data_IF_114363813533
#
_entry.id   IF_114363813533
#
_cell.length_a   1.000
_cell.length_b   1.000
_cell.length_c   1.000
_cell.angle_alpha   90.00
_cell.angle_beta   90.00
_cell.angle_gamma   90.00
#
_symmetry.space_group_name_H-M   'P 1'
#
loop_
_entity.id
_entity.type
_entity.pdbx_description
1 polymer ?
#
# COMPACT_ATOMS: atom_id res chain seq x y z
N UNK A 1 -11.14 -8.69 -10.26
CA UNK A 1 -9.58 -8.02 -9.93
C UNK A 1 -8.67 -8.42 -10.08
N UNK A 2 -7.66 -7.91 -10.54
CA UNK A 2 -5.85 -8.33 -10.92
C UNK A 2 -5.28 -7.15 -10.83
N UNK A 3 -4.07 -7.90 -10.14
CA UNK A 3 -3.11 -6.72 -9.85
C UNK A 3 -1.57 -7.10 -9.16
N UNK A 4 -0.75 -6.61 -10.08
CA UNK A 4 0.35 -6.77 -9.73
C UNK A 4 1.35 -5.22 -9.46
N UNK A 5 2.27 -6.01 -8.31
CA UNK A 5 3.71 -5.04 -7.78
C UNK A 5 4.65 -5.04 -7.92
N UNK A 6 5.37 -4.29 -8.34
CA UNK A 6 6.94 -4.24 -8.73
C UNK A 6 7.65 -3.30 -8.45
N UNK A 7 9.03 -3.14 -8.26
CA UNK A 7 9.60 -2.42 -7.44
C UNK A 7 11.16 -2.42 -8.10
N UNK A 8 12.06 -1.58 -8.43
CA UNK A 8 13.20 -1.56 -8.92
C UNK A 8 13.86 -0.63 -8.06
N UNK A 9 15.80 0.01 -8.39
CA UNK A 9 16.00 0.88 -8.01
C UNK A 9 15.75 2.40 -7.88
N UNK A 10 14.77 2.62 -8.61
CA UNK A 10 14.20 4.51 -8.80
C UNK A 10 12.73 4.20 -8.19
N UNK A 11 12.14 3.40 -8.61
CA UNK A 11 10.56 3.47 -8.06
C UNK A 11 9.83 1.92 -8.08
N UNK A 12 8.48 2.27 -7.95
CA UNK A 12 7.63 0.88 -7.61
C UNK A 12 6.64 0.99 -8.37
N UNK A 13 5.72 -0.19 -8.82
CA UNK A 13 4.40 0.61 -9.76
C UNK A 13 3.68 -0.78 -8.83
N UNK A 14 2.47 -0.06 -8.77
CA UNK A 14 1.02 -1.11 -8.82
C UNK A 14 0.51 -0.64 -10.27
N UNK A 15 -0.08 -2.05 -10.45
CA UNK A 15 -0.52 -2.09 -11.75
C UNK A 15 -2.12 -2.67 -11.06
N UNK A 16 -3.23 -2.14 -11.33
CA UNK A 16 -4.54 -2.54 -10.94
C UNK A 16 -5.41 -3.13 -12.34
N UNK A 17 -5.87 -4.08 -12.87
CA UNK A 17 -6.78 -4.18 -13.91
C UNK A 17 -8.20 -4.75 -13.32
N UNK A 18 -9.01 -4.08 -13.68
CA UNK A 18 -10.18 -4.42 -13.27
C UNK A 18 -11.41 -4.75 -14.86
N UNK A 19 -11.70 -5.97 -14.73
CA UNK A 19 -12.72 -7.02 -16.11
C UNK A 19 -13.92 -6.59 -15.41
N UNK A 20 -15.44 -6.00 -15.97
CA UNK A 20 -16.40 -5.80 -15.67
C UNK A 20 -17.36 -6.47 -17.14
N UNK A 21 -16.82 -7.40 -17.42
CA UNK A 21 -17.49 -8.33 -18.56
C UNK A 21 -18.59 -9.08 -17.47
N UNK A 22 -19.92 -9.46 -18.41
CA UNK A 22 -20.32 -10.93 -17.51
C UNK A 22 -21.21 -10.33 -16.66
N UNK A 23 -21.58 -8.68 -16.89
CA UNK A 23 -22.35 -8.26 -15.38
C UNK A 23 -21.50 -8.06 -14.32
N UNK A 24 -20.09 -7.98 -14.55
CA UNK A 24 -19.26 -7.95 -12.96
C UNK A 24 -19.68 -6.27 -12.82
N UNK A 25 -19.52 -5.61 -11.68
CA UNK A 25 -19.98 -4.27 -11.56
C UNK A 25 -18.82 -3.44 -12.27
N UNK A 26 -18.94 -2.44 -12.65
CA UNK A 26 -17.25 -1.24 -12.76
C UNK A 26 -17.88 -0.46 -11.39
N UNK A 27 -16.28 -0.48 -11.11
CA UNK A 27 -16.00 0.38 -9.96
C UNK A 27 -16.23 1.89 -10.15
N UNK A 28 -17.02 2.26 -8.74
CA UNK A 28 -17.36 4.04 -8.79
C UNK A 28 -16.44 4.85 -8.43
N UNK A 29 -15.36 4.44 -7.83
CA UNK A 29 -14.21 4.93 -7.93
C UNK A 29 -12.79 4.14 -7.78
N UNK A 30 -12.01 4.71 -7.57
CA UNK A 30 -10.68 4.38 -7.69
C UNK A 30 -9.49 5.09 -6.96
N UNK A 31 -9.04 4.94 -5.86
CA UNK A 31 -8.17 5.57 -4.97
C UNK A 31 -6.89 5.24 -4.55
N UNK A 32 -6.32 6.21 -4.99
CA UNK A 32 -4.49 6.02 -4.27
C UNK A 32 -4.25 6.41 -2.70
N UNK A 33 -4.12 5.40 -1.81
CA UNK A 33 -3.63 5.61 -0.54
C UNK A 33 -2.03 5.66 -0.18
N UNK A 34 -1.08 6.79 0.72
CA UNK A 34 -0.09 6.12 0.90
C UNK A 34 -0.25 6.86 2.00
N UNK A 35 0.94 6.95 2.55
CA UNK A 35 1.60 7.14 4.12
C UNK A 35 3.49 6.82 4.60
N UNK A 36 3.80 7.79 5.08
CA UNK A 36 5.15 7.43 5.11
C UNK A 36 4.91 6.93 6.60
N UNK A 37 6.64 6.98 6.92
CA UNK A 37 7.02 6.70 8.38
C UNK A 37 8.01 8.09 8.73
N UNK A 38 8.19 7.84 9.87
CA UNK A 38 8.71 9.39 10.48
C UNK A 38 10.05 8.59 10.28
N UNK A 39 10.90 8.05 10.32
CA UNK A 39 12.08 7.37 10.28
C UNK A 39 12.15 6.03 9.10
N UNK A 40 13.82 5.78 9.34
CA UNK A 40 14.11 4.52 8.72
C UNK A 40 14.37 3.15 9.48
N UNK A 41 13.78 3.21 10.68
CA UNK A 41 14.08 2.57 12.08
C UNK A 41 12.81 1.56 12.16
N UNK A 42 11.87 1.58 11.42
CA UNK A 42 10.88 0.61 11.82
C UNK A 42 9.92 0.70 9.96
N UNK A 43 9.84 -0.27 9.14
CA UNK A 43 8.74 -0.69 8.02
C UNK A 43 7.46 -1.20 9.02
N UNK A 44 7.17 0.19 9.56
CA UNK A 44 5.63 -0.26 10.12
C UNK A 44 4.59 1.09 9.88
N UNK A 45 3.19 0.55 9.23
CA UNK A 45 2.76 1.30 8.94
C UNK A 45 0.86 1.22 9.72
N UNK A 46 1.04 0.54 10.51
CA UNK A 46 0.27 0.13 11.66
C UNK A 46 -0.41 1.22 12.66
N UNK A 47 -1.61 1.97 12.94
CA UNK A 47 -2.10 2.78 13.39
C UNK A 47 -1.25 2.95 14.99
N UNK A 48 -1.29 1.80 15.17
CA UNK A 48 -0.48 1.39 16.89
C UNK A 48 0.61 0.48 17.13
N UNK A 49 1.92 1.05 17.92
CA UNK A 49 3.05 0.33 17.90
C UNK A 49 3.53 0.14 19.27
N UNK A 50 4.23 -1.14 19.81
CA UNK A 50 4.87 -0.82 21.24
C UNK A 50 5.80 0.14 21.13
N UNK A 51 5.93 0.96 22.99
CA UNK A 51 6.94 1.91 22.92
C UNK A 51 8.21 1.36 23.28
N UNK A 52 9.40 1.15 22.60
CA UNK A 52 10.62 0.50 22.97
C UNK A 52 10.84 1.25 24.41
N UNK A 53 10.52 2.00 24.66
CA UNK A 53 11.24 2.28 26.20
C UNK A 53 10.69 1.88 27.71
N UNK A 54 9.26 1.67 27.11
CA UNK A 54 8.05 1.64 28.37
C UNK A 54 7.25 0.03 27.88
N UNK A 55 7.28 -0.35 27.04
CA UNK A 55 6.35 -1.87 26.75
C UNK A 55 4.84 -1.51 26.13
N UNK A 56 4.59 -0.38 26.11
CA UNK A 56 3.22 0.18 25.98
C UNK A 56 2.67 0.52 24.57
N UNK A 57 1.62 -0.04 24.45
CA UNK A 57 0.87 0.20 23.34
C UNK A 57 0.81 2.00 22.85
N UNK A 58 1.78 2.39 21.51
CA UNK A 58 1.42 3.88 22.05
C UNK A 58 0.84 3.93 20.30
N UNK A 59 0.58 5.38 20.17
CA UNK A 59 -0.08 5.26 18.54
C UNK A 59 1.23 5.89 17.57
N UNK A 60 0.79 5.01 16.56
CA UNK A 60 2.24 5.21 15.66
C UNK A 60 1.43 6.56 14.50
N UNK A 61 2.77 7.80 14.44
CA UNK A 61 2.19 8.83 13.50
C UNK A 61 2.34 8.83 12.53
N UNK A 62 1.87 7.97 12.04
CA UNK A 62 1.37 7.15 10.39
C UNK A 62 0.21 7.44 9.99
N UNK A 63 0.23 8.29 8.92
CA UNK A 63 -1.68 8.49 8.22
C UNK A 63 -1.57 8.18 7.09
N UNK A 64 -2.47 7.40 6.47
CA UNK A 64 -2.59 6.71 5.37
C UNK A 64 -3.80 7.98 5.01
N UNK A 65 -3.58 8.60 3.68
CA UNK A 65 -4.38 10.12 3.58
C UNK A 65 -4.17 9.67 1.66
N UNK A 66 -5.74 9.74 1.00
CA UNK A 66 -5.71 10.15 -0.33
C UNK A 66 -4.64 11.14 -0.85
N UNK A 67 -3.53 11.49 -1.42
CA UNK A 67 -2.66 12.10 -1.35
C UNK A 67 -2.59 12.69 -2.85
N UNK A 68 -4.06 12.32 -3.39
CA UNK A 68 -3.96 12.88 -4.80
C UNK A 68 -3.07 12.13 -5.97
N UNK A 69 -2.37 11.13 -5.38
CA UNK A 69 -1.56 10.16 -6.33
C UNK A 69 -2.00 10.62 -7.79
N UNK A 70 -1.81 10.67 -8.59
CA UNK A 70 -2.25 10.61 -10.13
C UNK A 70 -2.15 9.03 -10.75
N UNK A 71 -2.54 8.62 -10.79
CA UNK A 71 -2.15 7.24 -11.74
C UNK A 71 -2.99 7.13 -13.38
N UNK A 72 -2.09 6.37 -13.90
CA UNK A 72 -2.38 6.65 -15.52
C UNK A 72 -3.70 5.45 -15.73
N UNK A 73 -4.75 5.70 -16.39
CA UNK A 73 -5.41 5.37 -16.70
C UNK A 73 -5.89 4.95 -17.50
N UNK A 74 -5.88 3.62 -18.21
CA UNK A 74 -6.05 2.57 -19.43
C UNK A 74 -7.64 2.01 -19.46
N UNK A 75 -8.42 1.97 -20.74
CA UNK A 75 -9.83 1.12 -20.85
C UNK A 75 -9.53 0.58 -22.20
N UNK A 76 -9.50 -0.98 -21.86
CA UNK A 76 -9.45 -1.60 -23.26
C UNK A 76 -10.76 -2.35 -23.47
N UNK A 77 -11.45 -2.14 -24.15
CA UNK A 77 -13.06 -3.36 -23.99
C UNK A 77 -13.71 -2.76 -22.49
N UNK A 78 -13.95 -3.93 -22.12
CA UNK A 78 -14.47 -4.27 -20.71
C UNK A 78 -13.71 -3.97 -19.29
N UNK A 79 -12.09 -4.15 -19.40
CA UNK A 79 -11.49 -3.90 -18.70
C UNK A 79 -10.73 -2.48 -18.77
N UNK A 80 -10.72 -1.62 -17.25
CA UNK A 80 -9.71 -0.83 -17.04
C UNK A 80 -8.43 -1.44 -16.18
N UNK A 81 -7.48 -0.12 -16.79
CA UNK A 81 -6.58 -0.51 -16.21
C UNK A 81 -6.18 1.07 -15.58
N UNK A 82 -5.56 0.55 -14.34
CA UNK A 82 -5.16 1.87 -13.38
C UNK A 82 -3.48 1.41 -12.83
N UNK A 83 -2.80 2.64 -13.06
CA UNK A 83 -1.31 2.00 -13.00
C UNK A 83 -0.95 3.40 -12.24
N UNK A 84 0.12 3.35 -10.85
CA UNK A 84 0.66 4.02 -9.93
C UNK A 84 2.15 3.83 -10.04
N UNK A 85 2.91 5.26 -10.76
CA UNK A 85 4.33 4.93 -10.27
C UNK A 85 4.99 5.91 -8.75
N UNK A 86 5.38 5.04 -8.07
CA UNK A 86 5.39 5.85 -7.00
C UNK A 86 7.48 5.65 -7.14
N UNK A 87 8.37 7.19 -7.00
CA UNK A 87 9.68 7.26 -6.60
C UNK A 87 9.67 6.91 -5.49
N UNK A 88 11.08 5.74 -5.47
CA UNK A 88 11.84 5.84 -3.97
C UNK A 88 12.06 6.34 -3.04
N UNK A 89 11.63 7.09 -1.95
CA UNK A 89 12.07 7.84 -0.92
C UNK A 89 13.66 7.97 -1.17
N UNK A 90 13.93 9.55 -1.19
CA UNK A 90 15.61 9.76 -0.99
C UNK A 90 16.14 9.76 0.28
N UNK A 91 15.05 10.55 1.26
CA UNK A 91 14.92 10.78 2.54
C UNK A 91 15.02 9.69 3.27
N UNK A 92 14.96 9.91 4.87
CA UNK A 92 14.80 8.68 5.47
C UNK A 92 13.67 8.29 6.19
N UNK A 93 12.97 7.79 5.60
CA UNK A 93 11.72 7.54 5.30
C UNK A 93 10.83 6.18 4.25
N UNK A 94 10.06 5.01 4.63
CA UNK A 94 9.24 4.33 3.99
C UNK A 94 7.97 5.15 3.71
N UNK A 95 7.82 4.95 2.39
CA UNK A 95 6.71 5.00 1.84
C UNK A 95 5.86 3.78 1.09
N UNK A 96 4.58 3.54 1.53
CA UNK A 96 3.62 3.23 1.36
C UNK A 96 2.41 3.11 0.58
N UNK A 97 2.26 2.69 -0.05
CA UNK A 97 1.02 2.71 -1.42
C UNK A 97 -0.02 1.95 -1.38
N UNK A 98 -1.30 1.90 -1.77
CA UNK A 98 -2.32 0.96 -1.91
C UNK A 98 -2.96 1.85 -3.03
N UNK A 99 -3.71 0.51 -3.80
CA UNK A 99 -5.01 1.37 -4.29
C UNK A 99 -5.91 0.78 -4.08
N UNK A 100 -7.42 1.33 -3.55
CA UNK A 100 -8.73 1.40 -3.30
C UNK A 100 -9.75 1.06 -4.15
N UNK A 101 -10.29 0.08 -4.80
CA UNK A 101 -11.39 0.49 -6.10
C UNK A 101 -12.74 0.03 -4.72
N UNK A 102 -14.01 1.21 -4.79
CA UNK A 102 -15.30 0.88 -4.82
C UNK A 102 -16.02 0.54 -5.66
N UNK A 103 -17.12 -0.51 -5.40
CA UNK A 103 -18.15 -1.23 -6.18
C UNK A 103 -19.58 -1.10 -5.63
N UNK A 104 -20.31 -0.80 -6.21
CA UNK A 104 -21.54 -0.52 -6.21
C UNK A 104 -22.22 -2.20 -5.55
N UNK A 105 -22.45 -1.90 -4.49
CA UNK A 105 -22.95 -3.40 -3.58
C UNK A 105 -24.91 -3.15 -3.75
N UNK A 106 -25.17 -4.09 -3.38
CA UNK A 106 -26.97 -4.23 -2.90
C UNK A 106 -27.18 -3.47 -2.09
N UNK A 107 -28.55 -2.89 -2.02
CA UNK A 107 -29.25 -1.92 -0.90
C UNK A 107 -28.43 -0.73 -0.72
N UNK A 108 -27.89 -0.46 -1.54
CA UNK A 108 -26.76 1.15 -1.24
C UNK A 108 -25.62 0.66 -0.39
N UNK A 109 -25.03 -0.50 0.20
CA UNK A 109 -23.78 -1.48 0.39
C UNK A 109 -22.89 -0.73 -0.58
N UNK A 110 -21.30 -0.45 -0.11
CA UNK A 110 -20.51 -0.08 -0.79
C UNK A 110 -19.21 -1.25 -0.49
N UNK A 111 -19.16 -1.78 -1.55
CA UNK A 111 -17.86 -2.93 -1.57
C UNK A 111 -16.77 -2.25 -2.03
N UNK A 112 -15.83 -2.77 -0.90
CA UNK A 112 -14.66 -2.19 -0.89
C UNK A 112 -13.09 -2.34 -0.88
N UNK A 113 -12.27 -2.94 -2.30
CA UNK A 113 -11.36 -3.93 -2.16
C UNK A 113 -10.19 -2.71 -2.77
N UNK A 114 -8.94 -3.70 -1.74
CA UNK A 114 -7.74 -2.96 -1.52
C UNK A 114 -6.73 -4.34 -2.50
N UNK A 115 -5.31 -3.29 -3.22
CA UNK A 115 -4.84 -3.91 -3.67
C UNK A 115 -3.24 -4.19 -2.68
N UNK A 116 -2.41 -5.10 -2.83
CA UNK A 116 -1.74 -5.55 -1.46
C UNK A 116 -0.86 -3.85 -1.32
N UNK A 117 -0.34 -3.63 -0.68
CA UNK A 117 0.67 -2.87 -0.04
C UNK A 117 1.81 -2.71 -0.79
N UNK A 118 2.33 -1.60 -1.66
CA UNK A 118 3.93 -1.82 -2.09
C UNK A 118 4.35 -0.67 -1.12
N UNK A 119 5.79 -1.32 -0.19
CA UNK A 119 6.06 -0.36 0.56
C UNK A 119 7.79 -0.55 0.03
N UNK A 120 7.73 0.99 0.00
CA UNK A 120 9.43 1.42 -1.04
C UNK A 120 10.06 2.53 -0.12
N UNK A 121 11.21 1.87 0.01
CA UNK A 121 12.20 1.23 -0.44
C UNK A 121 11.74 -0.84 0.03
N UNK A 122 11.95 -1.33 -1.30
CA UNK A 122 11.67 -3.08 -1.43
C UNK A 122 13.15 -3.63 -0.46
N UNK A 123 13.63 -3.06 0.92
CA UNK A 123 14.60 -3.32 1.84
C UNK A 123 14.25 -3.39 3.24
N UNK A 124 14.78 -4.30 3.95
CA UNK A 124 14.49 -4.36 5.57
C UNK A 124 15.16 -3.41 6.03
N UNK A 125 14.91 -2.48 7.53
CA UNK A 125 15.26 -1.98 8.70
C UNK A 125 16.39 -2.54 9.11
N UNK A 126 16.46 -3.88 9.08
CA UNK A 126 17.48 -4.65 9.77
C UNK A 126 18.11 -5.87 8.85
N UNK A 127 19.69 -5.95 8.72
CA UNK A 127 20.49 -6.93 7.96
C UNK A 127 19.46 -8.44 8.11
N UNK A 128 19.47 -9.27 7.02
CA UNK A 128 19.32 -10.56 7.61
C UNK A 128 19.78 -11.24 8.89
N UNK A 129 18.98 -11.46 9.73
CA UNK A 129 19.92 -12.77 10.81
C UNK A 129 19.46 -14.09 10.44
N UNK A 130 20.42 -14.54 11.38
CA UNK A 130 20.76 -16.00 11.18
C UNK A 130 20.98 -17.03 12.36
N UNK A 131 20.32 -18.23 12.82
CA UNK A 131 20.65 -18.92 13.67
C UNK A 131 19.57 -18.71 14.89
N UNK A 132 20.17 -18.80 16.32
CA UNK A 132 19.68 -18.90 17.43
C UNK A 132 19.56 -17.46 17.85
N UNK A 133 20.06 -16.71 17.63
CA UNK A 133 20.09 -14.87 18.33
C UNK A 133 19.44 -14.44 17.17
N UNK A 134 18.47 -14.83 16.30
CA UNK A 134 17.55 -14.15 14.96
C UNK A 134 15.92 -14.47 16.06
N UNK A 135 15.99 -13.76 17.25
CA UNK A 135 14.66 -13.05 17.44
C UNK A 135 14.36 -11.68 16.66
N UNK A 136 12.82 -11.69 16.51
CA UNK A 136 12.30 -10.28 16.49
C UNK A 136 11.47 -10.25 17.65
N UNK A 137 10.81 -8.95 18.79
CA UNK A 137 10.67 -8.69 19.69
C UNK A 137 9.61 -7.70 18.72
N UNK A 138 8.30 -8.39 18.64
CA UNK A 138 7.07 -8.03 17.60
C UNK A 138 6.37 -6.88 18.45
N UNK A 139 6.64 -5.76 18.05
CA UNK A 139 6.16 -4.53 18.27
C UNK A 139 5.26 -4.07 17.89
#
# INVERSE_FOLDING_TARGET
>A
MKWTRTSNGTHGIIRLAIDFTDGKPKPTAVTAYQARTSDTLRRDFRLSKLDRTNGRVVRNPVTWANTGVQFEVGQIGSTASYSVTIPIPIDDYWIATFLQATFPGSQGIRMVLTTETLILPNTYPTPECHDQECYGQLV
#
